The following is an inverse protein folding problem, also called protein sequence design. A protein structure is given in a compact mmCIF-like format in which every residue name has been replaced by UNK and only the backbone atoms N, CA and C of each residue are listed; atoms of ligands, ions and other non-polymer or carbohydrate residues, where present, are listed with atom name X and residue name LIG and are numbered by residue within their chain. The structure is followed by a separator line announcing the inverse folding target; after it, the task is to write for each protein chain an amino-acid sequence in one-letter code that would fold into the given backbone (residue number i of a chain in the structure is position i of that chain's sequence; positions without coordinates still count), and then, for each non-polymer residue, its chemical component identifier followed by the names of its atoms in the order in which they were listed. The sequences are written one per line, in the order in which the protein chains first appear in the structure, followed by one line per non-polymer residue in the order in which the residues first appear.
data_IF_882330382599
#
_entry.id   IF_882330382599
#
_cell.length_a   1.000
_cell.length_b   1.000
_cell.length_c   1.000
_cell.angle_alpha   90.00
_cell.angle_beta   90.00
_cell.angle_gamma   90.00
#
_symmetry.space_group_name_H-M   'P 1'
#
loop_
_entity.id
_entity.type
_entity.pdbx_description
1 polymer ?
#
# COMPACT_ATOMS: atom_id res chain seq x y z
N UNK A 1 -90.86 30.51 86.21
CA UNK A 1 -91.03 32.04 85.98
C UNK A 1 -92.60 31.95 86.54
N UNK A 2 -93.19 31.42 85.99
CA UNK A 2 -95.07 31.49 86.68
C UNK A 2 -95.56 30.97 87.91
N UNK A 3 -94.89 29.76 88.13
CA UNK A 3 -94.68 29.13 88.90
C UNK A 3 -93.83 29.40 90.20
N UNK A 4 -92.85 29.68 90.10
CA UNK A 4 -92.43 30.69 91.59
C UNK A 4 -93.15 31.64 92.06
N UNK A 5 -93.54 32.43 91.13
CA UNK A 5 -93.84 33.59 91.20
C UNK A 5 -95.77 33.40 92.19
N UNK A 6 -96.21 32.38 91.92
CA UNK A 6 -97.47 31.96 92.54
C UNK A 6 -97.06 31.21 93.76
N UNK A 7 -96.07 30.83 94.25
CA UNK A 7 -95.74 29.97 95.12
C UNK A 7 -95.33 31.13 96.31
N UNK A 8 -94.95 32.26 95.93
CA UNK A 8 -94.48 33.36 96.86
C UNK A 8 -95.99 33.53 97.03
N UNK A 9 -96.49 34.23 96.34
CA UNK A 9 -97.60 35.17 96.31
C UNK A 9 -99.17 34.15 97.34
N UNK A 10 -98.48 32.81 97.28
CA UNK A 10 -99.16 31.44 98.01
C UNK A 10 -98.59 31.97 99.69
N UNK A 11 -97.17 31.75 99.82
CA UNK A 11 -96.54 31.93 101.03
C UNK A 11 -96.90 33.04 101.86
N UNK A 12 -96.97 34.47 101.17
CA UNK A 12 -97.38 35.96 101.94
C UNK A 12 -98.34 36.06 102.20
N UNK A 13 -99.39 35.28 101.59
CA UNK A 13 -101.30 34.72 102.19
C UNK A 13 -101.11 34.04 102.92
N UNK A 14 -100.39 33.28 103.41
CA UNK A 14 -100.59 32.13 104.34
C UNK A 14 -99.56 32.84 106.18
N UNK A 15 -98.77 33.36 105.21
CA UNK A 15 -97.99 34.33 107.04
C UNK A 15 -98.70 35.87 107.36
N UNK A 16 -99.75 36.15 106.49
CA UNK A 16 -100.77 37.42 106.91
C UNK A 16 -101.55 36.85 107.88
N UNK A 17 -102.52 35.25 106.99
CA UNK A 17 -103.33 35.17 108.28
C UNK A 17 -102.79 34.14 109.30
N UNK A 18 -101.96 33.89 109.59
CA UNK A 18 -100.75 33.73 110.90
C UNK A 18 -100.78 34.71 111.56
N UNK A 19 -100.47 36.06 111.27
CA UNK A 19 -100.50 37.29 111.66
C UNK A 19 -101.54 37.72 112.59
N UNK A 20 -102.73 37.33 111.61
CA UNK A 20 -104.33 37.56 112.14
C UNK A 20 -104.45 36.79 113.11
N UNK A 21 -104.56 35.69 113.61
CA UNK A 21 -104.90 34.98 113.93
C UNK A 21 -104.06 34.49 115.44
N UNK A 22 -102.99 35.04 115.38
CA UNK A 22 -102.29 35.68 116.83
C UNK A 22 -102.79 37.33 117.17
N UNK A 23 -102.79 38.11 116.35
CA UNK A 23 -103.43 39.19 116.59
C UNK A 23 -104.58 39.34 117.27
N UNK A 24 -105.93 38.45 117.32
CA UNK A 24 -107.19 38.33 117.89
C UNK A 24 -106.77 37.74 119.26
N UNK A 25 -106.02 36.58 119.27
CA UNK A 25 -105.70 35.76 120.63
C UNK A 25 -104.77 36.89 121.52
N UNK A 26 -103.69 37.44 121.08
CA UNK A 26 -102.59 38.23 121.85
C UNK A 26 -102.99 39.43 121.89
N UNK A 27 -103.99 40.57 121.88
CA UNK A 27 -104.53 41.50 121.57
C UNK A 27 -103.38 42.45 121.89
N UNK A 28 -102.87 43.25 121.87
CA UNK A 28 -101.32 44.40 122.26
C UNK A 28 -102.06 45.24 123.26
N UNK A 29 -101.44 45.36 124.11
CA UNK A 29 -101.61 46.31 125.51
C UNK A 29 -101.54 47.24 125.16
N UNK A 30 -101.00 47.93 124.01
CA UNK A 30 -101.25 49.54 123.57
C UNK A 30 -103.00 49.68 122.57
N UNK A 31 -103.49 49.14 122.38
CA UNK A 31 -104.76 48.98 121.92
C UNK A 31 -105.72 49.38 123.44
N UNK A 32 -105.47 48.53 124.29
CA UNK A 32 -106.02 48.37 125.28
C UNK A 32 -105.62 49.63 125.86
N UNK A 33 -104.51 50.56 126.32
CA UNK A 33 -103.98 51.69 126.59
C UNK A 33 -104.27 52.83 125.38
N UNK A 34 -104.68 52.89 124.47
CA UNK A 34 -105.63 53.62 123.22
C UNK A 34 -106.84 53.71 123.64
N UNK A 35 -107.78 52.90 124.03
CA UNK A 35 -108.65 52.50 124.74
C UNK A 35 -109.37 53.48 125.61
N UNK A 36 -108.15 53.45 126.65
CA UNK A 36 -108.35 53.92 128.34
C UNK A 36 -107.85 55.60 128.33
N UNK A 37 -107.37 55.82 127.10
CA UNK A 37 -106.35 57.21 126.71
C UNK A 37 -107.50 58.39 126.80
N UNK A 38 -106.82 59.97 127.50
CA UNK A 38 -107.94 60.88 126.97
C UNK A 38 -107.70 61.34 125.69
N UNK A 39 -108.33 62.32 125.03
CA UNK A 39 -108.33 62.69 123.59
C UNK A 39 -106.91 63.00 123.08
N UNK A 40 -105.72 64.22 123.59
CA UNK A 40 -104.90 64.20 122.81
C UNK A 40 -103.63 63.04 123.22
N UNK A 41 -103.45 62.04 124.69
CA UNK A 41 -102.94 60.73 124.38
C UNK A 41 -103.35 59.93 122.98
N UNK A 42 -104.33 59.44 122.53
CA UNK A 42 -104.97 58.85 121.67
C UNK A 42 -104.32 59.21 120.34
N UNK A 43 -104.27 61.00 119.80
CA UNK A 43 -103.78 61.18 118.77
C UNK A 43 -102.36 61.13 118.66
N UNK A 44 -101.44 61.14 119.89
CA UNK A 44 -99.84 60.85 119.93
C UNK A 44 -99.50 58.92 119.46
N UNK A 45 -100.47 58.44 119.96
CA UNK A 45 -100.00 56.96 119.34
C UNK A 45 -100.67 56.78 118.26
N UNK A 46 -102.08 57.36 117.53
CA UNK A 46 -102.36 57.31 116.28
C UNK A 46 -101.10 57.95 115.09
N UNK A 47 -100.25 59.12 115.92
CA UNK A 47 -99.64 59.59 114.78
C UNK A 47 -97.95 58.45 114.70
N UNK A 48 -97.80 57.64 116.55
CA UNK A 48 -96.74 57.15 115.88
C UNK A 48 -96.87 55.67 115.36
N UNK A 49 -98.00 54.95 115.50
CA UNK A 49 -98.90 53.82 114.52
C UNK A 49 -98.26 54.43 113.19
N UNK A 50 -99.24 55.62 112.72
CA UNK A 50 -99.50 55.99 111.40
C UNK A 50 -97.98 55.87 110.60
N UNK A 51 -97.21 56.72 111.64
CA UNK A 51 -95.69 56.32 111.18
C UNK A 51 -95.33 55.12 110.98
N UNK A 52 -95.30 54.11 111.42
CA UNK A 52 -94.77 52.71 111.52
C UNK A 52 -95.33 52.14 110.28
N UNK A 53 -96.72 52.23 110.27
CA UNK A 53 -97.62 51.80 109.24
C UNK A 53 -96.64 52.10 107.60
N UNK A 54 -96.50 53.72 107.35
CA UNK A 54 -95.75 54.28 106.58
C UNK A 54 -94.38 53.29 106.14
N UNK A 55 -94.28 53.48 107.21
CA UNK A 55 -92.06 53.32 107.59
C UNK A 55 -92.14 51.70 106.53
N UNK A 56 -93.64 50.55 107.20
CA UNK A 56 -93.31 49.41 107.57
C UNK A 56 -93.77 49.12 105.78
N UNK A 57 -94.60 50.07 105.18
CA UNK A 57 -95.06 49.82 103.58
C UNK A 57 -94.02 50.00 102.74
N UNK A 58 -93.13 51.22 103.34
CA UNK A 58 -91.93 51.43 102.09
C UNK A 58 -90.84 50.43 102.19
N UNK A 59 -90.69 49.76 103.25
CA UNK A 59 -90.38 48.55 103.07
C UNK A 59 -90.56 47.35 102.42
N UNK A 60 -91.83 47.04 102.87
CA UNK A 60 -92.32 46.02 101.98
C UNK A 60 -92.14 46.81 100.15
N UNK A 61 -92.21 48.08 100.14
CA UNK A 61 -92.29 47.94 98.06
C UNK A 61 -90.59 47.92 98.04
N UNK A 62 -89.30 48.27 99.32
CA UNK A 62 -88.67 48.24 99.05
C UNK A 62 -87.93 46.69 98.62
N UNK A 63 -88.51 45.88 99.51
CA UNK A 63 -88.00 44.21 99.40
C UNK A 63 -88.79 43.65 97.73
N UNK A 64 -90.27 44.42 97.35
CA UNK A 64 -90.60 43.91 96.24
C UNK A 64 -89.72 44.52 95.15
N UNK A 65 -89.11 45.25 94.98
CA UNK A 65 -88.63 46.04 93.53
C UNK A 65 -87.46 45.26 93.71
N UNK A 66 -86.69 45.21 94.43
CA UNK A 66 -85.87 44.07 95.26
C UNK A 66 -85.36 42.92 94.66
N UNK A 67 -86.68 42.27 94.62
CA UNK A 67 -86.81 40.65 94.75
C UNK A 67 -87.58 40.76 92.94
N UNK A 68 -88.04 41.96 92.80
CA UNK A 68 -88.80 42.39 90.87
C UNK A 68 -86.81 42.12 90.15
N UNK A 69 -85.92 43.31 90.54
CA UNK A 69 -84.75 43.46 90.08
C UNK A 69 -83.87 42.43 90.22
N UNK A 70 -84.00 41.66 90.56
CA UNK A 70 -82.88 39.95 90.95
C UNK A 70 -83.93 39.21 89.98
N UNK A 71 -84.97 39.15 89.39
CA UNK A 71 -85.83 38.36 88.88
C UNK A 71 -85.46 38.38 87.64
N UNK A 72 -85.54 39.69 87.25
CA UNK A 72 -85.22 40.14 85.80
C UNK A 72 -83.67 40.09 85.57
N UNK A 73 -83.02 40.44 86.14
CA UNK A 73 -81.22 40.33 85.94
C UNK A 73 -81.23 38.89 85.78
N UNK A 74 -81.58 37.83 86.46
CA UNK A 74 -81.49 36.47 86.13
C UNK A 74 -81.91 35.91 84.83
N UNK A 75 -83.16 36.47 84.45
CA UNK A 75 -83.61 35.94 83.18
C UNK A 75 -82.70 36.41 82.26
N UNK A 76 -82.21 38.26 82.08
CA UNK A 76 -81.48 38.50 81.30
C UNK A 76 -79.79 38.02 81.07
N UNK A 77 -79.09 37.20 82.18
CA UNK A 77 -78.06 36.60 81.96
C UNK A 77 -78.45 35.22 81.21
N UNK A 78 -79.58 34.76 81.78
CA UNK A 78 -80.18 33.57 80.86
C UNK A 78 -80.18 33.23 79.26
N UNK A 79 -81.25 34.63 79.01
CA UNK A 79 -80.96 35.04 77.57
C UNK A 79 -79.89 35.28 76.86
N UNK A 80 -79.10 35.61 77.41
CA UNK A 80 -77.72 36.47 76.38
C UNK A 80 -76.77 35.39 76.62
N UNK A 81 -76.81 34.17 77.20
CA UNK A 81 -76.28 32.75 77.26
C UNK A 81 -76.64 32.04 75.95
N UNK A 82 -77.96 31.87 76.33
CA UNK A 82 -78.87 31.38 74.85
C UNK A 82 -78.69 32.41 73.44
N UNK A 83 -78.46 33.33 73.59
CA UNK A 83 -77.90 34.00 72.04
C UNK A 83 -76.78 33.87 71.72
N UNK A 84 -75.95 33.43 72.71
CA UNK A 84 -74.41 33.10 72.65
C UNK A 84 -73.90 31.70 72.08
N UNK A 85 -74.90 30.63 72.56
CA UNK A 85 -75.08 29.33 71.95
C UNK A 85 -75.74 29.59 70.58
N UNK A 86 -76.59 30.17 69.94
CA UNK A 86 -77.01 30.43 68.67
C UNK A 86 -76.38 30.69 67.58
N UNK A 87 -75.57 31.76 68.28
CA UNK A 87 -74.46 32.70 67.33
C UNK A 87 -73.39 31.45 67.20
N UNK A 88 -72.82 30.60 68.10
CA UNK A 88 -72.22 29.92 68.09
C UNK A 88 -72.30 28.13 66.86
N UNK A 89 -73.77 28.11 66.88
CA UNK A 89 -74.15 27.21 65.55
C UNK A 89 -74.76 27.53 64.17
N UNK A 90 -74.67 29.08 64.09
CA UNK A 90 -74.56 29.58 63.49
C UNK A 90 -72.88 29.70 62.13
N UNK A 91 -71.99 30.02 62.92
CA UNK A 91 -71.02 29.89 62.79
C UNK A 91 -69.98 28.49 62.17
N UNK A 92 -70.97 27.66 63.17
CA UNK A 92 -70.35 26.26 62.49
C UNK A 92 -71.68 25.54 61.02
N UNK A 93 -72.14 25.95 61.48
CA UNK A 93 -73.49 25.63 59.92
C UNK A 93 -72.62 26.58 58.79
N UNK A 94 -71.89 28.24 58.74
CA UNK A 94 -71.26 28.82 57.90
C UNK A 94 -70.29 27.95 57.55
N UNK A 95 -69.58 26.96 58.51
CA UNK A 95 -68.39 26.46 58.31
C UNK A 95 -68.48 24.98 57.14
N UNK A 96 -69.37 24.55 57.05
CA UNK A 96 -69.70 23.46 56.98
C UNK A 96 -70.31 23.63 55.31
N UNK A 97 -71.16 24.66 55.38
CA UNK A 97 -71.97 24.87 54.23
C UNK A 97 -70.23 25.56 52.99
N UNK A 98 -69.22 25.98 53.46
CA UNK A 98 -68.63 26.69 52.42
C UNK A 98 -67.54 25.24 51.78
N UNK A 99 -67.50 24.29 53.08
CA UNK A 99 -66.68 23.19 53.07
C UNK A 99 -67.19 21.83 52.03
N UNK A 100 -68.62 22.11 51.88
CA UNK A 100 -69.40 21.21 50.89
C UNK A 100 -70.42 22.15 49.45
N UNK A 101 -69.65 23.02 49.58
CA UNK A 101 -70.20 24.01 48.08
C UNK A 101 -68.75 24.04 47.16
N UNK A 102 -67.81 23.86 47.38
CA UNK A 102 -66.34 24.33 46.91
C UNK A 102 -66.61 22.70 45.51
N UNK A 103 -66.41 21.07 46.58
CA UNK A 103 -66.09 19.77 46.13
C UNK A 103 -67.40 19.28 45.23
N UNK A 104 -68.87 19.85 45.27
CA UNK A 104 -69.72 18.91 44.65
C UNK A 104 -69.57 18.88 43.34
N UNK A 105 -69.56 20.39 42.80
CA UNK A 105 -69.54 20.53 41.09
C UNK A 105 -68.24 19.44 40.59
N UNK A 106 -67.05 19.32 40.99
CA UNK A 106 -65.97 18.79 40.84
C UNK A 106 -66.31 16.79 40.91
N UNK A 107 -66.70 16.73 41.60
CA UNK A 107 -67.40 15.01 42.06
C UNK A 107 -68.44 14.96 41.09
N UNK A 108 -69.43 16.21 40.84
CA UNK A 108 -69.98 15.58 39.36
C UNK A 108 -69.49 15.61 38.19
N UNK A 109 -68.70 16.58 37.72
CA UNK A 109 -67.75 16.30 36.51
C UNK A 109 -67.22 14.76 36.63
N UNK A 110 -66.02 14.19 37.94
CA UNK A 110 -66.02 13.22 37.87
C UNK A 110 -66.36 12.40 37.70
N UNK A 111 -67.54 12.18 38.34
CA UNK A 111 -68.87 10.92 38.28
C UNK A 111 -69.30 10.65 36.64
N UNK A 112 -69.53 11.97 35.93
CA UNK A 112 -69.84 12.07 34.46
C UNK A 112 -68.78 11.77 33.75
N UNK A 113 -67.11 11.83 34.29
CA UNK A 113 -66.13 10.82 33.33
C UNK A 113 -66.32 10.56 33.52
N UNK A 114 -66.10 8.98 34.77
CA UNK A 114 -66.11 7.90 34.91
C UNK A 114 -66.81 7.23 34.70
N UNK A 115 -68.25 7.82 33.98
CA UNK A 115 -69.39 7.27 33.57
C UNK A 115 -69.23 7.03 32.04
N UNK A 116 -68.78 7.92 31.60
CA UNK A 116 -68.26 8.07 30.12
C UNK A 116 -67.06 6.66 29.60
N UNK A 117 -65.93 6.62 30.84
CA UNK A 117 -65.16 6.09 31.02
C UNK A 117 -65.29 4.50 30.82
N UNK A 118 -66.51 4.20 31.59
CA UNK A 118 -66.90 2.39 31.81
C UNK A 118 -67.51 2.74 30.72
N UNK A 119 -68.62 3.33 29.82
CA UNK A 119 -69.09 3.10 28.75
C UNK A 119 -67.89 2.88 27.45
N UNK A 120 -67.23 3.41 27.44
CA UNK A 120 -65.88 3.14 26.30
C UNK A 120 -65.02 1.96 26.55
N UNK A 121 -64.77 1.38 28.07
CA UNK A 121 -64.42 0.39 28.45
C UNK A 121 -65.62 -0.76 28.04
N UNK A 122 -66.46 -0.85 28.16
CA UNK A 122 -67.70 -1.90 28.60
C UNK A 122 -67.60 -1.92 26.30
N UNK A 123 -67.67 -0.97 25.89
CA UNK A 123 -67.83 -1.26 23.89
C UNK A 123 -66.56 -1.54 23.73
N UNK A 124 -65.04 -1.44 24.68
CA UNK A 124 -63.70 -2.00 24.21
C UNK A 124 -64.02 -3.58 24.57
N UNK A 125 -64.63 -3.76 25.77
CA UNK A 125 -64.81 -5.50 25.73
C UNK A 125 -65.65 -6.18 24.83
N UNK A 126 -66.70 -5.52 24.75
CA UNK A 126 -67.58 -6.42 23.70
C UNK A 126 -67.19 -6.47 22.16
N UNK A 127 -66.38 -5.06 21.59
CA UNK A 127 -65.20 -5.27 20.59
C UNK A 127 -64.48 -6.37 20.78
N UNK A 128 -63.46 -6.45 21.72
CA UNK A 128 -62.82 -7.35 21.78
C UNK A 128 -63.10 -8.81 21.78
N UNK A 129 -64.42 -9.03 22.51
CA UNK A 129 -65.20 -10.41 22.42
C UNK A 129 -65.30 -11.00 20.95
N UNK A 130 -65.51 -10.06 19.95
CA UNK A 130 -66.18 -10.04 18.16
C UNK A 130 -64.94 -10.50 17.77
N UNK A 131 -63.57 -9.98 18.38
CA UNK A 131 -62.29 -10.66 17.41
C UNK A 131 -62.12 -12.40 17.87
N UNK A 132 -61.71 -12.90 16.79
CA UNK A 132 -61.72 -14.27 16.38
C UNK A 132 -60.66 -14.83 17.07
N UNK A 133 -60.22 -15.49 18.03
CA UNK A 133 -59.19 -16.14 18.66
C UNK A 133 -58.66 -16.96 17.64
N UNK A 134 -58.99 -17.39 16.51
CA UNK A 134 -57.70 -18.23 15.43
C UNK A 134 -57.79 -17.20 14.96
N UNK A 135 -57.54 -16.50 14.58
CA UNK A 135 -57.23 -15.24 14.04
C UNK A 135 -56.01 -14.33 14.38
N UNK A 136 -56.57 -14.29 15.43
CA UNK A 136 -55.49 -13.79 16.75
C UNK A 136 -53.80 -14.88 16.67
N UNK A 137 -54.45 -16.26 16.38
CA UNK A 137 -53.44 -17.54 16.95
C UNK A 137 -52.70 -17.28 15.24
N UNK A 138 -53.35 -16.85 14.09
CA UNK A 138 -52.76 -16.88 12.93
C UNK A 138 -51.96 -16.00 12.54
N UNK A 139 -51.94 -14.74 13.11
CA UNK A 139 -51.54 -13.08 13.40
C UNK A 139 -50.36 -13.75 14.40
N UNK A 140 -49.74 -14.15 15.35
CA UNK A 140 -49.02 -14.39 15.93
C UNK A 140 -48.06 -15.39 15.64
N UNK A 141 -48.58 -16.19 14.98
CA UNK A 141 -47.97 -17.13 14.52
C UNK A 141 -46.80 -16.80 13.07
N UNK A 142 -47.87 -15.98 12.07
CA UNK A 142 -46.96 -15.00 10.90
C UNK A 142 -46.10 -14.06 11.69
N UNK A 143 -46.20 -13.93 12.93
CA UNK A 143 -45.63 -12.37 13.47
C UNK A 143 -44.20 -13.16 14.09
N UNK A 144 -44.48 -14.78 14.61
CA UNK A 144 -43.27 -15.07 14.96
C UNK A 144 -42.38 -15.20 13.79
N UNK A 145 -43.08 -16.06 12.55
CA UNK A 145 -42.09 -16.71 11.28
C UNK A 145 -41.25 -15.71 10.82
N UNK A 146 -42.43 -14.26 10.67
CA UNK A 146 -41.61 -12.93 10.12
C UNK A 146 -40.92 -12.47 11.10
N UNK A 147 -40.33 -12.44 12.60
CA UNK A 147 -39.75 -12.33 12.97
C UNK A 147 -37.95 -13.07 12.85
N UNK A 148 -38.82 -14.74 13.15
CA UNK A 148 -37.55 -15.68 12.48
C UNK A 148 -37.03 -15.02 11.12
N UNK A 149 -37.81 -14.66 10.24
CA UNK A 149 -36.99 -14.40 8.88
C UNK A 149 -36.27 -12.99 9.06
N UNK A 150 -36.73 -12.22 9.13
CA UNK A 150 -35.57 -11.23 9.95
C UNK A 150 -34.42 -11.62 10.68
N UNK A 151 -34.37 -12.52 12.01
CA UNK A 151 -33.32 -12.49 12.57
C UNK A 151 -32.58 -13.17 11.30
N UNK A 152 -32.81 -14.39 10.34
CA UNK A 152 -31.90 -14.80 9.35
C UNK A 152 -31.48 -14.00 8.53
N UNK A 153 -32.13 -13.00 8.20
CA UNK A 153 -31.50 -12.18 6.90
C UNK A 153 -30.38 -11.10 8.12
N UNK A 154 -30.50 -10.55 9.42
CA UNK A 154 -29.67 -9.89 9.55
C UNK A 154 -28.53 -11.03 9.53
N UNK A 155 -28.34 -12.21 10.49
CA UNK A 155 -27.09 -13.03 10.32
C UNK A 155 -26.88 -13.01 8.76
N UNK A 156 -27.44 -13.25 7.93
CA UNK A 156 -26.61 -13.12 6.24
C UNK A 156 -26.11 -11.62 6.12
N UNK A 157 -26.89 -11.10 6.76
CA UNK A 157 -26.29 -9.65 6.33
C UNK A 157 -24.66 -9.22 7.10
N UNK A 158 -24.71 -9.49 8.42
CA UNK A 158 -23.92 -9.65 9.11
C UNK A 158 -22.35 -10.82 8.75
N UNK A 159 -22.86 -11.51 8.07
CA UNK A 159 -21.88 -12.71 7.18
C UNK A 159 -21.31 -11.90 6.22
N UNK A 160 -22.49 -11.21 5.07
CA UNK A 160 -22.11 -10.85 3.88
C UNK A 160 -21.01 -9.44 4.28
N UNK A 161 -21.31 -8.90 4.97
CA UNK A 161 -20.59 -7.44 5.47
C UNK A 161 -19.56 -8.50 6.02
N UNK A 162 -19.11 -8.97 6.94
CA UNK A 162 -18.09 -9.33 7.43
C UNK A 162 -16.71 -10.03 6.04
N UNK A 163 -17.70 -11.12 5.08
CA UNK A 163 -16.97 -11.22 3.59
C UNK A 163 -16.69 -10.14 3.18
N UNK A 164 -17.07 -9.69 2.98
CA UNK A 164 -16.91 -7.77 2.01
C UNK A 164 -15.86 -7.34 2.81
N UNK A 165 -16.04 -7.12 4.24
CA UNK A 165 -14.43 -6.40 5.06
C UNK A 165 -13.66 -7.40 4.77
N UNK A 166 -13.13 -8.62 5.03
CA UNK A 166 -11.70 -9.30 4.55
C UNK A 166 -11.57 -9.15 3.21
N UNK A 167 -12.68 -8.87 1.82
CA UNK A 167 -12.64 -8.78 0.58
C UNK A 167 -11.68 -7.31 0.41
N UNK A 168 -11.73 -6.71 0.84
CA UNK A 168 -11.11 -5.47 0.71
C UNK A 168 -10.10 -5.23 1.22
N UNK A 169 -10.43 -5.89 2.71
CA UNK A 169 -8.15 -6.25 3.27
C UNK A 169 -7.57 -7.07 2.16
N UNK A 170 -7.93 -8.21 1.56
CA UNK A 170 -7.10 -9.07 0.39
C UNK A 170 -7.05 -8.14 -0.65
N UNK A 171 -7.50 -7.41 -0.97
CA UNK A 171 -7.98 -6.20 -2.25
C UNK A 171 -6.76 -5.31 -2.10
N UNK A 172 -6.70 -4.42 -0.75
CA UNK A 172 -5.76 -3.48 -0.40
C UNK A 172 -4.34 -4.46 -0.52
N UNK A 173 -4.20 -5.48 0.34
CA UNK A 173 -2.73 -6.38 -0.03
C UNK A 173 -2.59 -6.18 -1.19
N UNK A 174 -3.59 -7.20 -1.82
CA UNK A 174 -3.13 -7.15 -3.77
C UNK A 174 -2.68 -5.85 -4.46
N UNK A 175 -2.89 -4.93 -4.03
CA UNK A 175 -2.72 -3.90 -4.89
C UNK A 175 -1.18 -3.12 -4.60
N UNK A 176 -0.69 -3.43 -3.27
CA UNK A 176 0.17 -2.96 -2.30
C UNK A 176 1.23 -3.51 -3.16
N UNK A 177 0.70 -5.28 -2.77
CA UNK A 177 1.77 -5.96 -3.52
C UNK A 177 2.12 -6.11 -4.94
N UNK A 178 1.06 -5.46 -5.67
CA UNK A 178 1.20 -5.35 -7.34
C UNK A 178 2.09 -3.99 -7.18
N UNK A 179 2.10 -3.41 -6.42
CA UNK A 179 2.71 -1.71 -6.86
C UNK A 179 3.98 -1.74 -6.56
N UNK A 180 5.03 -2.94 -5.16
CA UNK A 180 5.94 -3.10 -4.90
C UNK A 180 6.74 -4.01 -5.64
N UNK A 181 5.86 -4.99 -6.39
CA UNK A 181 6.36 -5.84 -7.76
C UNK A 181 6.76 -5.11 -9.04
N UNK A 182 5.43 -3.68 -9.62
CA UNK A 182 6.11 -2.73 -10.30
C UNK A 182 7.30 -2.08 -10.11
N UNK A 183 7.12 -1.54 -8.79
CA UNK A 183 8.87 -1.26 -8.99
C UNK A 183 9.48 -1.65 -8.88
N UNK A 184 9.66 -2.84 -8.75
CA UNK A 184 10.78 -3.88 -8.56
C UNK A 184 11.05 -3.86 -10.33
N UNK A 185 10.08 -4.17 -10.94
CA UNK A 185 10.25 -4.48 -12.83
C UNK A 185 11.03 -3.00 -12.87
N UNK A 186 10.20 -1.20 -12.74
CA UNK A 186 11.05 -0.54 -13.18
C UNK A 186 12.48 -0.59 -12.96
N UNK A 187 12.85 -0.47 -11.43
CA UNK A 187 14.22 -0.69 -11.10
C UNK A 187 14.79 -1.32 -11.67
N UNK A 188 14.48 -3.05 -11.97
CA UNK A 188 15.50 -4.06 -12.85
C UNK A 188 15.28 -3.73 -14.34
N UNK A 189 14.49 -2.81 -14.97
CA UNK A 189 14.63 -2.46 -16.37
C UNK A 189 15.48 -1.02 -16.29
N UNK A 190 15.60 -0.40 -15.39
CA UNK A 190 16.78 0.78 -15.47
C UNK A 190 18.18 -0.01 -15.69
N UNK A 191 18.35 -1.29 -14.79
CA UNK A 191 19.57 -1.58 -14.71
C UNK A 191 19.53 -2.49 -16.22
N UNK A 192 18.92 -3.24 -16.44
CA UNK A 192 19.40 -3.55 -18.33
C UNK A 192 19.21 -2.38 -19.21
N UNK A 193 18.38 -1.22 -19.50
CA UNK A 193 18.79 -0.33 -19.97
C UNK A 193 20.28 0.36 -19.69
N UNK A 194 20.76 0.43 -18.23
CA UNK A 194 22.41 0.84 -18.28
C UNK A 194 23.16 -0.13 -18.32
N UNK A 195 22.77 -1.58 -18.82
CA UNK A 195 23.56 -2.72 -19.37
C UNK A 195 23.37 -3.35 -20.67
N UNK A 196 22.41 -2.03 -21.15
CA UNK A 196 22.40 -2.07 -22.78
C UNK A 196 24.09 -1.90 -23.50
N UNK A 197 24.36 -2.39 -24.45
CA UNK A 197 25.53 -2.05 -25.55
C UNK A 197 25.48 -0.71 -25.76
N UNK A 198 26.24 -0.10 -25.06
CA UNK A 198 26.21 1.41 -25.36
C UNK A 198 27.09 1.63 -26.88
N UNK A 199 26.33 2.99 -27.52
CA UNK A 199 26.96 2.79 -28.51
C UNK A 199 28.39 2.66 -28.98
N UNK A 200 29.29 2.69 -28.05
CA UNK A 200 30.16 2.77 -27.46
C UNK A 200 30.75 1.41 -27.98
N UNK A 201 30.37 0.29 -27.14
CA UNK A 201 30.83 -1.35 -26.94
C UNK A 201 30.37 -1.67 -28.85
N UNK A 202 29.07 -1.29 -29.35
CA UNK A 202 28.91 -1.57 -30.68
C UNK A 202 30.38 -1.04 -31.64
N UNK A 203 30.24 0.08 -31.31
CA UNK A 203 31.68 0.78 -32.21
C UNK A 203 32.49 0.11 -32.28
N UNK A 204 33.35 -0.35 -30.61
CA UNK A 204 34.22 -1.09 -30.44
C UNK A 204 34.44 -2.32 -31.29
N UNK A 205 33.36 -3.25 -31.10
CA UNK A 205 33.09 -4.01 -32.07
C UNK A 205 33.62 -3.93 -33.60
N UNK A 206 32.70 -3.29 -34.13
CA UNK A 206 32.74 -2.84 -35.65
C UNK A 206 34.32 -2.48 -35.69
N UNK A 207 35.18 -1.71 -34.90
CA UNK A 207 36.67 -1.41 -35.31
C UNK A 207 37.39 -2.68 -34.53
N UNK A 208 36.97 -3.18 -33.60
CA UNK A 208 37.74 -4.48 -33.92
C UNK A 208 37.41 -5.62 -35.15
N UNK A 209 36.43 -5.80 -35.41
CA UNK A 209 36.51 -6.72 -36.86
C UNK A 209 37.33 -5.91 -37.97
N UNK A 210 36.77 -4.60 -38.12
CA UNK A 210 37.71 -3.73 -39.26
C UNK A 210 39.30 -4.48 -39.58
N UNK A 211 39.51 -4.17 -37.83
CA UNK A 211 41.12 -4.37 -37.76
C UNK A 211 41.53 -5.98 -37.58
N UNK A 212 40.44 -6.88 -37.30
CA UNK A 212 40.90 -8.14 -37.78
C UNK A 212 41.01 -8.74 -39.56
N UNK A 213 39.87 -7.95 -39.88
CA UNK A 213 40.12 -7.82 -41.48
C UNK A 213 41.27 -7.01 -42.14
N UNK A 214 41.09 -6.14 -41.59
CA UNK A 214 42.35 -5.63 -42.61
C UNK A 214 44.00 -5.77 -42.45
N UNK A 215 44.24 -7.38 -41.12
CA UNK A 215 45.08 -7.65 -40.70
C UNK A 215 45.12 -8.87 -41.16
N UNK A 216 43.90 -9.26 -41.80
CA UNK A 216 43.68 -11.21 -42.14
C UNK A 216 43.77 -11.49 -40.70
N UNK A 217 43.87 -11.41 -39.50
CA UNK A 217 43.75 -11.86 -38.06
C UNK A 217 42.25 -12.12 -37.49
N UNK A 218 41.84 -13.45 -37.36
CA UNK A 218 40.84 -13.53 -36.51
C UNK A 218 41.03 -13.92 -35.11
N UNK A 219 40.23 -13.93 -34.53
CA UNK A 219 40.44 -14.50 -33.11
C UNK A 219 39.33 -15.23 -32.94
N UNK A 220 39.60 -16.77 -32.89
CA UNK A 220 38.75 -17.83 -32.52
C UNK A 220 38.56 -18.10 -30.82
N UNK A 221 39.22 -18.15 -30.31
CA UNK A 221 39.38 -18.23 -29.13
C UNK A 221 39.99 -17.70 -28.21
N UNK A 222 40.47 -17.25 -27.42
CA UNK A 222 41.18 -16.39 -26.41
C UNK A 222 40.67 -16.57 -24.74
N UNK A 223 41.50 -18.13 -24.13
CA UNK A 223 41.46 -18.13 -23.06
C UNK A 223 43.35 -17.94 -22.35
N UNK A 224 43.19 -17.72 -21.08
CA UNK A 224 44.15 -17.63 -20.22
C UNK A 224 45.13 -18.92 -20.45
N UNK A 225 44.61 -19.47 -20.46
CA UNK A 225 45.81 -20.67 -20.84
C UNK A 225 45.82 -21.58 -22.30
N UNK A 226 44.42 -20.93 -23.19
CA UNK A 226 44.77 -21.19 -24.42
C UNK A 226 44.59 -20.08 -25.60
N UNK A 227 45.39 -20.03 -26.44
CA UNK A 227 44.77 -19.06 -27.68
C UNK A 227 44.86 -19.65 -28.91
N UNK A 228 43.71 -19.40 -29.77
CA UNK A 228 43.67 -20.04 -31.16
C UNK A 228 43.10 -18.57 -32.03
N UNK A 229 44.15 -19.00 -32.72
CA UNK A 229 44.40 -17.50 -34.06
C UNK A 229 43.96 -18.11 -35.68
N UNK A 230 43.02 -17.33 -36.13
CA UNK A 230 43.22 -18.08 -38.02
C UNK A 230 43.80 -16.93 -38.78
N UNK A 231 44.67 -17.05 -39.54
CA UNK A 231 44.93 -16.12 -40.88
C UNK A 231 44.30 -16.41 -41.96
N UNK A 232 43.56 -15.53 -42.46
CA UNK A 232 43.19 -15.73 -43.78
C UNK A 232 42.30 -16.65 -44.36
N UNK A 233 41.82 -17.12 -42.73
CA UNK A 233 40.98 -18.87 -43.44
C UNK A 233 41.71 -19.90 -43.69
N UNK A 234 43.18 -19.58 -43.82
CA UNK A 234 43.84 -20.50 -44.18
C UNK A 234 44.86 -21.32 -42.95
N UNK A 235 45.11 -20.72 -42.20
CA UNK A 235 46.42 -21.05 -41.04
C UNK A 235 45.53 -21.21 -40.14
N UNK A 236 45.80 -21.55 -39.10
CA UNK A 236 45.03 -21.93 -37.92
C UNK A 236 46.82 -22.04 -36.84
N UNK A 237 46.67 -20.73 -35.83
CA UNK A 237 47.51 -21.16 -34.69
C UNK A 237 47.21 -21.49 -33.49
N UNK A 238 47.98 -22.46 -32.68
CA UNK A 238 47.00 -22.70 -31.53
C UNK A 238 47.98 -22.24 -30.75
N UNK A 239 47.99 -22.09 -29.36
CA UNK A 239 49.35 -21.56 -28.64
C UNK A 239 48.58 -22.01 -27.31
N UNK A 240 49.13 -22.83 -26.61
CA UNK A 240 49.11 -22.83 -25.11
C UNK A 240 49.55 -21.94 -24.26
N UNK A 241 49.08 -21.20 -23.37
CA UNK A 241 49.67 -19.90 -22.78
C UNK A 241 49.25 -20.45 -20.97
N UNK A 242 50.23 -19.20 -20.82
CA UNK A 242 49.96 -19.67 -19.10
C UNK A 242 50.05 -18.06 -18.77
N UNK A 243 48.73 -17.25 -18.48
CA UNK A 243 48.35 -15.70 -18.15
C UNK A 243 48.66 -15.27 -19.53
N UNK A 244 48.13 -15.53 -20.32
CA UNK A 244 47.82 -15.11 -21.75
C UNK A 244 49.43 -15.01 -22.64
N UNK A 245 50.52 -15.47 -22.15
CA UNK A 245 52.13 -15.46 -22.58
C UNK A 245 51.83 -17.21 -23.63
N UNK A 246 52.02 -16.94 -24.51
CA UNK A 246 52.19 -18.50 -25.21
C UNK A 246 53.50 -19.26 -24.91
N UNK A 247 53.30 -20.47 -24.81
CA UNK A 247 54.60 -20.83 -24.15
C UNK A 247 55.21 -21.87 -25.66
N UNK A 248 56.67 -21.75 -26.46
CA UNK A 248 56.97 -22.33 -27.80
C UNK A 248 56.88 -23.51 -28.22
N UNK A 249 56.75 -24.72 -27.29
CA UNK A 249 56.96 -25.99 -26.83
C UNK A 249 55.12 -26.27 -27.32
N UNK A 250 54.09 -25.93 -26.77
CA UNK A 250 52.39 -25.93 -26.61
C UNK A 250 52.34 -25.12 -28.08
N UNK A 251 52.69 -24.24 -29.09
CA UNK A 251 52.40 -23.73 -30.10
C UNK A 251 52.23 -24.79 -31.10
N UNK A 252 51.51 -24.67 -32.14
CA UNK A 252 51.04 -25.05 -32.98
C UNK A 252 50.40 -24.63 -34.46
N UNK A 253 51.04 -24.90 -35.58
CA UNK A 253 50.79 -23.73 -37.19
C UNK A 253 50.07 -25.03 -37.81
N UNK A 254 48.45 -24.58 -38.31
CA UNK A 254 47.77 -26.12 -38.37
C UNK A 254 47.71 -25.37 -40.21
N UNK A 255 46.80 -26.21 -41.18
CA UNK A 255 46.62 -25.78 -42.26
C UNK A 255 45.21 -26.26 -42.18
N UNK A 256 44.27 -25.11 -42.30
CA UNK A 256 42.57 -25.23 -42.70
C UNK A 256 42.59 -25.90 -43.77
N UNK A 257 41.76 -26.80 -44.09
CA UNK A 257 41.22 -27.42 -45.60
C UNK A 257 40.62 -26.60 -46.49
N UNK A 258 40.66 -26.18 -47.31
CA UNK A 258 40.19 -25.35 -48.09
C UNK A 258 38.83 -25.83 -48.15
N UNK A 259 37.67 -24.84 -48.32
CA UNK A 259 36.16 -25.19 -48.66
C UNK A 259 36.26 -25.62 -50.22
N UNK A 260 36.73 -26.80 -50.64
CA UNK A 260 36.00 -26.83 -52.09
C UNK A 260 37.61 -27.58 -52.98
N UNK A 261 37.32 -28.42 -53.89
CA UNK A 261 38.29 -28.85 -54.77
C UNK A 261 39.32 -27.66 -55.57
N UNK A 262 39.78 -26.89 -54.18
CA UNK A 262 40.97 -25.96 -55.07
C UNK A 262 42.55 -26.56 -54.66
N UNK A 263 42.88 -27.04 -55.06
CA UNK A 263 44.14 -27.76 -54.76
C UNK A 263 45.49 -27.00 -54.78
N UNK A 264 46.36 -27.06 -53.93
CA UNK A 264 47.31 -26.09 -53.73
C UNK A 264 48.37 -26.28 -54.90
N UNK A 265 48.53 -25.33 -55.56
CA UNK A 265 49.76 -24.85 -56.47
C UNK A 265 51.11 -25.38 -56.64
N UNK A 266 51.04 -24.93 -55.32
CA UNK A 266 52.41 -25.42 -54.88
C UNK A 266 52.81 -25.86 -53.51
N UNK A 267 52.39 -27.44 -52.96
CA UNK A 267 52.35 -27.82 -52.08
C UNK A 267 53.34 -28.16 -51.63
N UNK A 268 55.04 -28.20 -52.07
CA UNK A 268 56.29 -28.38 -51.24
C UNK A 268 56.44 -26.64 -50.85
N UNK A 269 55.83 -25.95 -51.17
CA UNK A 269 56.48 -24.62 -50.88
C UNK A 269 55.45 -24.24 -49.15
N UNK A 270 54.17 -24.75 -49.68
CA UNK A 270 53.03 -25.16 -48.35
C UNK A 270 53.79 -25.44 -47.27
N UNK A 271 54.19 -26.45 -47.39
CA UNK A 271 54.86 -27.57 -45.90
C UNK A 271 56.25 -26.94 -45.48
N UNK A 272 57.37 -26.48 -46.92
CA UNK A 272 58.27 -26.10 -45.97
C UNK A 272 57.73 -24.57 -45.29
N UNK A 273 56.58 -23.86 -45.75
CA UNK A 273 56.15 -22.48 -45.36
C UNK A 273 55.52 -22.97 -43.63
N UNK A 274 55.30 -23.97 -43.49
CA UNK A 274 54.72 -24.16 -41.93
C UNK A 274 55.71 -24.81 -41.36
N UNK A 275 56.88 -25.49 -41.92
CA UNK A 275 57.69 -25.98 -40.98
C UNK A 275 58.51 -24.86 -40.60
N UNK A 276 58.62 -24.00 -41.08
CA UNK A 276 59.34 -22.86 -40.90
C UNK A 276 59.02 -21.87 -39.82
N UNK A 277 57.65 -21.86 -40.09
CA UNK A 277 56.41 -21.03 -39.02
C UNK A 277 56.72 -21.62 -37.65
N UNK A 278 56.99 -22.87 -37.99
CA UNK A 278 57.16 -23.84 -36.45
C UNK A 278 57.92 -23.59 -36.14
N UNK A 279 59.42 -23.54 -36.46
CA UNK A 279 60.40 -23.25 -36.32
C UNK A 279 60.73 -22.21 -35.89
N UNK A 280 60.49 -20.88 -36.41
CA UNK A 280 60.31 -19.60 -35.98
C UNK A 280 59.69 -19.63 -34.83
N UNK A 281 58.39 -20.32 -34.24
CA UNK A 281 57.68 -19.72 -32.87
C UNK A 281 58.57 -20.76 -31.67
N UNK A 282 59.40 -21.92 -31.93
CA UNK A 282 60.39 -22.99 -31.23
C UNK A 282 61.54 -22.07 -30.80
N UNK A 283 62.20 -21.65 -31.78
CA UNK A 283 63.06 -20.77 -31.56
C UNK A 283 62.86 -19.06 -30.99
N UNK A 284 61.72 -18.63 -30.63
CA UNK A 284 61.67 -17.89 -30.18
C UNK A 284 61.92 -17.44 -29.18
N UNK A 285 62.53 -16.35 -28.71
CA UNK A 285 62.61 -15.69 -27.57
C UNK A 285 61.58 -14.93 -26.33
N UNK A 286 61.59 -15.13 -25.65
CA UNK A 286 60.44 -13.87 -24.58
C UNK A 286 58.73 -13.86 -25.73
N UNK A 287 58.45 -14.85 -25.99
CA UNK A 287 57.38 -15.17 -26.78
C UNK A 287 56.17 -14.40 -26.03
N UNK A 288 55.56 -13.69 -26.94
CA UNK A 288 54.09 -12.80 -26.69
C UNK A 288 53.15 -12.65 -27.96
N UNK A 289 52.25 -13.02 -27.58
CA UNK A 289 51.04 -12.81 -28.73
C UNK A 289 51.45 -11.83 -29.89
N UNK A 290 51.81 -10.59 -29.51
CA UNK A 290 51.81 -9.37 -30.38
C UNK A 290 53.24 -10.01 -31.55
N UNK A 291 54.26 -10.43 -30.95
CA UNK A 291 55.14 -11.12 -31.60
C UNK A 291 55.08 -12.14 -32.46
N UNK A 292 54.26 -13.14 -32.03
CA UNK A 292 53.67 -14.29 -32.84
C UNK A 292 53.28 -13.56 -33.90
N UNK A 293 51.58 -13.01 -33.96
CA UNK A 293 51.04 -11.95 -34.92
C UNK A 293 51.74 -11.47 -35.57
N UNK A 294 52.58 -10.72 -35.25
CA UNK A 294 53.32 -9.93 -36.12
C UNK A 294 54.92 -10.72 -36.76
N UNK A 295 55.32 -11.53 -36.40
CA UNK A 295 56.46 -12.45 -36.99
C UNK A 295 55.33 -13.53 -38.18
N UNK A 296 54.27 -14.01 -38.24
CA UNK A 296 53.56 -14.98 -39.09
C UNK A 296 53.39 -14.06 -39.68
N UNK A 297 52.52 -13.15 -39.40
CA UNK A 297 51.40 -12.09 -40.31
C UNK A 297 52.91 -11.73 -41.26
N UNK A 298 53.72 -11.42 -40.91
CA UNK A 298 54.75 -11.10 -42.01
C UNK A 298 55.38 -12.19 -43.04
N UNK A 299 55.69 -13.13 -42.87
CA UNK A 299 56.00 -14.33 -42.84
C UNK A 299 55.19 -14.97 -44.10
N UNK A 300 53.83 -14.85 -43.51
CA UNK A 300 52.51 -15.04 -44.46
C UNK A 300 52.47 -13.83 -45.60
N UNK A 301 52.18 -12.63 -45.34
CA UNK A 301 52.61 -11.39 -46.07
C UNK A 301 53.42 -11.73 -47.26
N UNK A 302 54.66 -12.08 -47.13
CA UNK A 302 55.97 -12.60 -47.43
C UNK A 302 56.13 -13.42 -48.74
N UNK A 303 55.71 -14.19 -48.22
CA UNK A 303 54.99 -16.01 -48.84
C UNK A 303 53.97 -15.52 -49.85
N UNK A 304 53.02 -14.94 -49.81
CA UNK A 304 51.72 -14.26 -50.68
C UNK A 304 52.20 -13.59 -52.21
N UNK A 305 53.03 -12.74 -51.39
CA UNK A 305 54.03 -12.38 -52.13
C UNK A 305 55.30 -12.79 -53.33
N UNK A 306 55.23 -14.15 -52.88
CA UNK A 306 56.22 -14.62 -53.60
C UNK A 306 55.89 -15.97 -54.32
N UNK A 307 54.30 -16.35 -53.67
CA UNK A 307 53.38 -17.27 -54.20
C UNK A 307 52.79 -16.89 -55.86
N UNK A 308 52.57 -15.20 -55.63
CA UNK A 308 52.47 -14.22 -56.87
C UNK A 308 53.32 -14.77 -58.04
N UNK A 309 54.35 -13.85 -57.53
CA UNK A 309 55.65 -13.71 -58.67
C UNK A 309 55.98 -15.59 -59.49
N UNK A 310 55.46 -16.48 -58.24
CA UNK A 310 55.48 -18.05 -58.79
C UNK A 310 54.43 -18.33 -59.66
N UNK A 311 53.40 -18.06 -59.35
CA UNK A 311 52.40 -18.12 -60.02
C UNK A 311 52.33 -17.58 -61.63
N UNK A 312 52.60 -16.34 -61.56
CA UNK A 312 53.26 -15.37 -62.97
C UNK A 312 54.09 -16.34 -63.56
N UNK A 313 55.31 -16.68 -63.50
CA UNK A 313 56.27 -17.82 -63.79
C UNK A 313 55.55 -18.65 -64.20
N UNK A 314 54.71 -19.78 -63.65
CA UNK A 314 54.29 -20.79 -63.72
C UNK A 314 52.95 -20.18 -65.01
N UNK A 315 52.00 -18.97 -65.36
CA UNK A 315 51.65 -18.90 -66.26
C UNK A 315 52.52 -18.96 -67.82
N UNK A 316 53.75 -19.21 -67.42
CA UNK A 316 54.06 -18.80 -69.14
C UNK A 316 55.23 -19.92 -69.17
N UNK A 317 55.74 -20.54 -67.74
CA UNK A 317 56.78 -21.77 -68.26
C UNK A 317 55.84 -22.88 -67.16
N UNK A 318 56.75 -24.28 -67.34
CA UNK A 318 56.27 -25.15 -66.58
C UNK A 318 57.21 -24.96 -65.71
N UNK A 319 56.72 -25.12 -64.01
CA UNK A 319 57.28 -24.52 -62.63
C UNK A 319 57.37 -25.91 -61.60
N UNK A 320 58.69 -26.00 -61.57
CA UNK A 320 58.77 -27.12 -60.32
C UNK A 320 59.69 -26.55 -58.95
N UNK A 321 58.75 -27.24 -58.04
CA UNK A 321 59.33 -26.48 -56.83
C UNK A 321 60.23 -27.84 -56.01
N UNK A 322 61.10 -27.95 -55.31
CA UNK A 322 61.81 -28.90 -54.40
C UNK A 322 62.69 -27.84 -53.54
N UNK A 323 62.33 -28.93 -52.36
CA UNK A 323 63.01 -28.27 -50.87
C UNK A 323 64.39 -28.54 -51.08
N UNK A 324 65.12 -27.19 -50.52
CA UNK A 324 66.77 -27.30 -50.68
C UNK A 324 67.15 -28.48 -49.72
N UNK A 325 68.65 -28.92 -49.76
CA UNK A 325 69.23 -29.71 -48.93
C UNK A 325 69.48 -29.96 -47.79
N UNK A 326 69.57 -28.63 -47.58
CA UNK A 326 69.71 -28.15 -45.84
C UNK A 326 68.92 -26.92 -45.20
N UNK A 327 68.59 -26.59 -44.66
CA UNK A 327 67.25 -25.72 -43.95
C UNK A 327 66.06 -25.59 -44.88
N UNK A 328 65.65 -24.43 -44.15
CA UNK A 328 64.24 -23.67 -44.99
C UNK A 328 64.12 -23.43 -45.98
N UNK A 329 64.99 -23.95 -47.24
CA UNK A 329 65.09 -22.85 -48.38
C UNK A 329 64.67 -24.09 -49.47
N UNK A 330 64.30 -23.40 -50.87
CA UNK A 330 63.65 -23.72 -51.65
C UNK A 330 64.45 -23.54 -53.26
N UNK A 331 64.41 -24.71 -54.22
CA UNK A 331 64.49 -24.38 -55.25
C UNK A 331 63.46 -24.49 -56.91
N UNK A 332 62.99 -22.81 -56.71
CA UNK A 332 62.29 -23.45 -57.98
C UNK A 332 63.04 -23.42 -59.80
N UNK A 333 62.24 -24.42 -60.48
CA UNK A 333 62.77 -24.63 -61.87
C UNK A 333 62.19 -24.47 -62.42
N UNK A 334 62.16 -23.55 -63.35
CA UNK A 334 61.42 -23.32 -64.85
C UNK A 334 62.00 -23.37 -65.66
N UNK A 335 60.75 -24.38 -66.75
CA UNK A 335 61.73 -24.60 -67.95
C UNK A 335 61.25 -23.93 -68.97
N UNK A 336 62.92 -22.64 -69.11
CA UNK A 336 62.46 -21.52 -70.57
C UNK A 336 62.86 -22.53 -71.90
N UNK A 337 62.24 -21.91 -72.91
CA UNK A 337 62.20 -22.48 -74.61
C UNK A 337 62.92 -21.02 -74.97
N UNK A 338 64.06 -21.44 -76.10
CA UNK A 338 64.82 -20.46 -76.46
C UNK A 338 64.84 -20.31 -77.69
N UNK A 339 63.57 -19.86 -78.19
CA UNK A 339 62.88 -19.85 -79.60
C UNK A 339 64.51 -19.60 -80.33
N UNK A 340 65.26 -18.48 -80.64
CA UNK A 340 66.37 -18.26 -80.95
C UNK A 340 67.51 -19.13 -81.77
N UNK A 341 68.23 -19.87 -80.42
CA UNK A 341 69.16 -20.48 -80.15
C UNK A 341 68.32 -22.23 -80.71
N UNK A 342 67.40 -22.12 -80.93
CA UNK A 342 66.28 -23.69 -80.68
C UNK A 342 66.90 -24.51 -79.48
N UNK A 343 66.66 -24.15 -78.44
CA UNK A 343 67.54 -24.35 -76.88
C UNK A 343 66.57 -24.47 -75.90
N UNK A 344 66.73 -25.49 -74.69
CA UNK A 344 65.90 -25.72 -73.83
C UNK A 344 66.75 -25.41 -72.57
N UNK A 345 66.47 -24.57 -71.53
CA UNK A 345 67.24 -24.82 -69.97
C UNK A 345 66.54 -24.52 -68.92
N UNK A 346 66.57 -25.16 -67.96
CA UNK A 346 65.88 -25.15 -66.77
C UNK A 346 66.65 -23.88 -65.83
N UNK A 347 66.07 -22.96 -65.62
CA UNK A 347 66.39 -21.72 -64.71
C UNK A 347 65.94 -22.04 -63.36
N UNK A 348 67.26 -22.34 -62.36
CA UNK A 348 66.73 -22.47 -60.96
C UNK A 348 67.11 -21.76 -60.43
N UNK A 349 65.92 -20.82 -59.30
CA UNK A 349 65.86 -20.04 -58.20
C UNK A 349 66.41 -20.51 -56.97
N UNK A 350 66.93 -20.05 -56.82
CA UNK A 350 67.45 -20.68 -55.17
C UNK A 350 67.49 -19.73 -54.36
N UNK A 351 66.10 -19.91 -53.63
CA UNK A 351 65.72 -19.10 -52.22
C UNK A 351 66.23 -19.85 -51.12
N UNK A 352 67.10 -18.88 -49.77
CA UNK A 352 67.03 -19.25 -48.64
C UNK A 352 66.49 -19.07 -47.44
N UNK A 353 66.15 -19.14 -46.22
CA UNK A 353 65.19 -19.18 -45.16
C UNK A 353 65.06 -17.40 -45.37
N UNK A 354 66.12 -16.37 -45.22
CA UNK A 354 65.81 -15.39 -45.00
C UNK A 354 65.25 -14.98 -46.02
N UNK A 355 65.19 -15.13 -47.44
CA UNK A 355 64.88 -14.43 -48.89
C UNK A 355 62.83 -14.76 -48.36
N UNK A 356 62.48 -16.22 -48.12
CA UNK A 356 61.63 -16.48 -47.82
C UNK A 356 60.72 -15.61 -47.02
N UNK A 357 61.29 -15.30 -45.44
CA UNK A 357 61.05 -14.63 -44.50
C UNK A 357 60.52 -12.89 -45.09
N UNK A 358 61.78 -12.71 -45.98
CA UNK A 358 61.67 -11.10 -46.26
C UNK A 358 61.49 -11.02 -47.95
N UNK A 359 60.59 -11.75 -48.61
CA UNK A 359 60.49 -11.87 -50.12
C UNK A 359 60.57 -10.14 -50.41
N UNK A 360 61.30 -9.60 -51.50
CA UNK A 360 61.67 -8.51 -52.27
C UNK A 360 62.65 -7.76 -51.63
N UNK A 361 63.05 -7.94 -50.78
CA UNK A 361 64.20 -7.14 -49.81
C UNK A 361 65.74 -7.36 -50.13
N UNK A 362 65.70 -8.69 -50.50
CA UNK A 362 66.99 -9.27 -50.82
C UNK A 362 67.49 -10.05 -52.18
N UNK A 363 66.46 -9.57 -52.89
CA UNK A 363 66.83 -10.25 -54.63
C UNK A 363 67.78 -10.81 -55.14
N UNK A 364 68.92 -9.27 -55.03
CA UNK A 364 69.96 -9.31 -55.23
C UNK A 364 70.81 -10.70 -54.92
N UNK A 365 70.17 -11.24 -53.78
CA UNK A 365 71.08 -12.26 -52.89
C UNK A 365 70.68 -13.86 -53.22
N UNK A 366 69.77 -13.83 -54.24
CA UNK A 366 68.85 -14.98 -54.53
C UNK A 366 69.72 -15.78 -55.39
N UNK A 367 69.59 -17.19 -54.97
CA UNK A 367 70.87 -17.65 -55.84
C UNK A 367 69.71 -18.34 -56.90
N UNK A 368 71.11 -17.77 -58.33
CA UNK A 368 70.80 -18.68 -59.54
C UNK A 368 71.23 -19.27 -60.16
N UNK A 369 70.99 -20.33 -60.84
CA UNK A 369 71.46 -21.44 -61.48
C UNK A 369 70.68 -21.98 -62.94
N UNK A 370 71.69 -22.42 -63.77
CA UNK A 370 70.74 -22.52 -64.91
C UNK A 370 71.73 -24.31 -65.91
N UNK A 371 70.71 -24.74 -66.24
CA UNK A 371 71.13 -26.28 -66.28
C UNK A 371 70.32 -26.21 -68.09
N UNK A 372 71.41 -26.61 -69.15
CA UNK A 372 70.84 -26.24 -70.68
C UNK A 372 70.83 -28.02 -71.15
N UNK A 373 69.68 -27.96 -71.54
CA UNK A 373 69.17 -29.31 -71.35
C UNK A 373 69.54 -30.00 -72.91
N UNK A 374 69.25 -28.72 -73.83
CA UNK A 374 69.83 -28.85 -75.36
C UNK A 374 69.79 -27.39 -76.63
N UNK A 375 70.71 -27.11 -76.86
CA UNK A 375 70.87 -26.05 -78.00
C UNK A 375 72.40 -25.60 -77.74
N UNK A 376 72.77 -24.37 -78.15
CA UNK A 376 73.65 -23.62 -78.14
C UNK A 376 73.52 -22.49 -77.28
N UNK A 377 73.24 -23.05 -76.21
CA UNK A 377 73.28 -21.88 -75.02
C UNK A 377 74.31 -21.76 -74.02
N UNK A 378 74.94 -20.37 -73.58
CA UNK A 378 75.93 -20.63 -72.87
C UNK A 378 75.11 -20.01 -71.56
N UNK A 379 75.60 -21.48 -70.52
CA UNK A 379 75.08 -21.25 -69.34
C UNK A 379 75.22 -19.70 -68.14
N UNK A 380 76.46 -20.02 -68.36
CA UNK A 380 77.07 -18.26 -67.56
C UNK A 380 76.78 -17.36 -67.91
N UNK A 381 76.03 -16.95 -69.11
CA UNK A 381 75.73 -15.75 -69.71
C UNK A 381 74.52 -15.47 -68.94
N UNK A 382 73.58 -17.00 -69.13
CA UNK A 382 72.08 -16.68 -68.80
C UNK A 382 71.63 -16.60 -67.04
N UNK A 383 73.16 -16.81 -66.81
CA UNK A 383 73.37 -16.75 -64.99
C UNK A 383 73.77 -15.41 -64.45
N UNK A 384 74.03 -14.49 -65.53
CA UNK A 384 74.97 -13.05 -65.42
C UNK A 384 73.73 -12.50 -65.87
N UNK A 385 72.91 -12.42 -66.97
CA UNK A 385 71.60 -12.03 -67.50
C UNK A 385 70.57 -12.05 -66.33
N UNK A 386 70.17 -13.00 -65.79
CA UNK A 386 69.47 -12.74 -65.10
C UNK A 386 69.83 -12.29 -63.72
N UNK A 387 71.06 -12.53 -62.89
CA UNK A 387 71.32 -12.13 -61.95
C UNK A 387 71.59 -10.42 -61.77
N UNK A 388 71.84 -10.06 -62.74
CA UNK A 388 71.85 -8.51 -63.59
C UNK A 388 70.75 -8.05 -63.30
N UNK A 389 69.78 -8.41 -63.86
CA UNK A 389 68.35 -8.40 -63.42
C UNK A 389 67.43 -8.35 -62.08
N UNK A 390 68.03 -9.30 -61.39
CA UNK A 390 67.44 -9.13 -59.96
C UNK A 390 68.57 -8.58 -59.11
N UNK A 391 69.14 -7.68 -59.48
CA UNK A 391 70.07 -6.83 -58.56
C UNK A 391 69.71 -5.42 -59.28
N UNK A 392 69.11 -5.23 -60.07
CA UNK A 392 68.65 -3.82 -60.60
C UNK A 392 66.96 -3.56 -59.87
N UNK A 393 66.93 -4.55 -59.52
CA UNK A 393 64.89 -4.57 -58.92
C UNK A 393 64.99 -3.66 -57.70
N UNK A 394 63.90 -2.90 -58.03
CA UNK A 394 63.63 -1.88 -56.46
C UNK A 394 62.68 -2.84 -55.47
N UNK A 395 62.06 -2.50 -54.39
CA UNK A 395 60.98 -3.25 -53.95
C UNK A 395 59.79 -3.17 -54.61
N UNK A 396 59.70 -1.74 -55.21
CA UNK A 396 58.31 -1.83 -55.73
C UNK A 396 57.91 -2.36 -56.85
N UNK A 397 59.23 -2.62 -57.98
CA UNK A 397 59.16 -3.41 -59.65
C UNK A 397 59.05 -5.06 -59.04
N UNK A 398 59.10 -5.46 -57.64
CA UNK A 398 59.04 -6.98 -57.41
C UNK A 398 58.20 -7.58 -57.98
N UNK A 399 57.11 -7.28 -58.58
CA UNK A 399 56.05 -7.82 -58.97
C UNK A 399 56.27 -8.71 -60.26
N UNK A 400 56.13 -9.51 -60.70
CA UNK A 400 56.88 -10.66 -62.18
C UNK A 400 58.05 -10.45 -62.38
N UNK A 401 58.82 -10.38 -61.37
CA UNK A 401 60.69 -9.58 -61.64
C UNK A 401 61.09 -11.28 -62.00
N UNK A 402 60.73 -12.36 -61.46
CA UNK A 402 61.05 -13.96 -61.79
C UNK A 402 60.91 -14.34 -63.69
N UNK A 403 59.64 -13.58 -64.15
CA UNK A 403 59.28 -13.53 -65.35
C UNK A 403 59.83 -12.95 -66.08
N UNK A 404 59.98 -11.40 -66.06
CA UNK A 404 60.93 -10.74 -66.62
C UNK A 404 62.75 -11.27 -66.76
N UNK A 405 62.70 -11.52 -65.86
CA UNK A 405 63.96 -11.92 -65.22
C UNK A 405 64.87 -13.27 -66.56
N UNK A 406 63.38 -13.92 -66.52
CA UNK A 406 63.38 -15.19 -67.55
C UNK A 406 63.22 -14.65 -68.78
N UNK A 407 62.56 -13.59 -69.09
CA UNK A 407 62.27 -13.23 -70.83
C UNK A 407 63.78 -12.18 -71.31
N UNK A 408 64.52 -11.48 -70.18
CA UNK A 408 64.94 -10.67 -70.46
C UNK A 408 66.51 -11.81 -70.94
N UNK A 409 66.91 -12.85 -70.02
CA UNK A 409 67.44 -13.88 -70.80
C UNK A 409 67.39 -14.71 -72.03
N UNK A 410 65.93 -15.07 -72.42
CA UNK A 410 65.38 -15.12 -73.68
C UNK A 410 66.10 -13.72 -74.58
N UNK A 411 65.68 -12.70 -74.62
CA UNK A 411 66.39 -11.67 -75.46
C UNK A 411 67.79 -11.31 -76.04
N UNK A 412 68.58 -11.63 -74.48
CA UNK A 412 70.22 -11.75 -74.64
C UNK A 412 70.37 -12.79 -75.86
N UNK A 413 69.83 -13.79 -76.14
CA UNK A 413 69.99 -15.10 -77.29
C UNK A 413 69.39 -14.63 -78.57
N UNK A 414 68.41 -13.12 -78.71
CA UNK A 414 68.22 -13.55 -80.10
C UNK A 414 68.85 -11.95 -80.42
N UNK A 415 69.91 -11.55 -79.72
CA UNK A 415 71.33 -10.35 -80.46
C UNK A 415 72.38 -11.65 -80.17
#
# INVERSE_FOLDING_TARGET
AAKELKEYISNGKRAIKILEEDLDANNPYLFKEYLASGEDDRRAIEETLGGHKEAMRMRSKMSWYKWRHNFVSEMQVAADRETELLQQDLESLQAVGTQLTEPIPSLREQHAKLKAQLAAERAAVEAAKDCDPEIMSELKVGISEQSAQIESYKADIQSSTAKLEKLKIKLEEAETDKRALQDQIRVHQEKLDALHPTAEIVNLREEFEKLQRLHLWHAVKLEEKFIELCYDDQYRVQMECVAFKPIPSGCRVLVIPPKGKQADEFPVLSELVLDLAQAMIRHATNLNLKKVVRMLGRLWTSVSHLRCNLRLLAMKYPVTITRADRGFGFKATARVRFPSAKGLAKIVFIAEEQQIREWGKQLNTLGVDAEVVFGKLDRNLLVEVIRERLSDAIIEESYGLLLDACADAIACTEE
#
